data_IF_550001251594
#
_entry.id   IF_550001251594
#
_cell.length_a   1.000
_cell.length_b   1.000
_cell.length_c   1.000
_cell.angle_alpha   90.00
_cell.angle_beta   90.00
_cell.angle_gamma   90.00
#
_symmetry.space_group_name_H-M   'P 1'
#
loop_
_entity.id
_entity.type
_entity.pdbx_description
1 polymer ?
#
# COMPACT_ATOMS: atom_id res chain seq x y z
N UNK A 1 -35.15 -22.93 16.50
CA UNK A 1 -34.80 -22.06 16.56
C UNK A 1 -35.43 -21.12 15.80
N UNK A 2 -35.30 -19.45 15.94
CA UNK A 2 -35.72 -18.80 14.73
C UNK A 2 -34.56 -18.47 14.43
N UNK A 3 -33.87 -17.96 13.52
CA UNK A 3 -32.66 -17.45 12.81
C UNK A 3 -33.10 -15.85 13.38
N UNK A 4 -31.44 -15.17 13.49
CA UNK A 4 -31.16 -13.87 13.25
C UNK A 4 -31.65 -12.82 12.06
N UNK A 5 -31.11 -13.89 10.83
CA UNK A 5 -31.20 -12.54 9.83
C UNK A 5 -31.60 -13.69 8.80
N UNK A 6 -32.30 -14.07 7.75
CA UNK A 6 -32.68 -15.18 6.60
C UNK A 6 -32.58 -14.40 5.58
N UNK A 7 -31.47 -14.17 4.53
CA UNK A 7 -31.64 -13.62 2.93
C UNK A 7 -32.18 -14.76 2.39
N UNK A 8 -33.24 -14.12 1.24
CA UNK A 8 -34.01 -15.36 0.24
C UNK A 8 -33.54 -15.10 -0.85
N UNK A 9 -33.80 -16.14 -1.82
CA UNK A 9 -33.98 -15.77 -3.00
C UNK A 9 -32.57 -15.26 -4.03
N UNK A 10 -31.69 -15.39 -3.51
CA UNK A 10 -30.30 -14.76 -3.78
C UNK A 10 -29.75 -15.62 -4.42
N UNK A 11 -29.06 -15.53 -5.77
CA UNK A 11 -27.96 -15.67 -6.51
C UNK A 11 -26.55 -16.03 -5.74
N UNK A 12 -26.25 -17.05 -4.38
CA UNK A 12 -25.67 -17.19 -4.20
C UNK A 12 -23.73 -17.42 -4.89
N UNK A 13 -23.01 -16.61 -4.65
CA UNK A 13 -21.42 -16.75 -5.36
C UNK A 13 -20.77 -16.91 -3.65
N UNK A 14 -20.24 -17.96 -3.77
CA UNK A 14 -19.57 -18.37 -2.22
C UNK A 14 -18.21 -18.14 -2.61
N UNK A 15 -17.37 -17.56 -3.34
CA UNK A 15 -15.46 -17.72 -3.62
C UNK A 15 -14.78 -18.75 -3.68
N UNK A 16 -15.93 -19.89 -3.76
CA UNK A 16 -15.10 -21.31 -4.03
C UNK A 16 -14.89 -21.26 -5.69
N UNK A 17 -15.13 -20.42 -6.36
CA UNK A 17 -15.12 -20.74 -7.70
C UNK A 17 -16.00 -21.85 -8.60
N UNK A 18 -16.93 -22.16 -8.24
CA UNK A 18 -17.92 -22.70 -8.74
C UNK A 18 -19.00 -21.79 -9.22
N UNK A 19 -20.13 -22.28 -10.03
CA UNK A 19 -20.88 -21.13 -10.53
C UNK A 19 -22.00 -20.66 -9.22
N UNK A 20 -22.10 -19.43 -9.60
CA UNK A 20 -23.17 -19.44 -8.58
C UNK A 20 -24.53 -20.00 -8.63
N UNK A 21 -25.28 -20.62 -7.19
CA UNK A 21 -26.74 -21.14 -7.37
C UNK A 21 -27.53 -19.88 -6.70
N UNK A 22 -28.85 -20.20 -6.75
CA UNK A 22 -30.02 -19.72 -6.11
C UNK A 22 -30.00 -20.68 -4.82
N UNK A 23 -30.08 -19.39 -4.01
CA UNK A 23 -30.38 -20.36 -2.55
C UNK A 23 -30.09 -19.05 -1.21
N UNK A 24 -30.47 -19.72 -0.13
CA UNK A 24 -31.14 -18.72 1.06
C UNK A 24 -29.75 -18.78 1.80
N UNK A 25 -29.95 -17.91 2.67
CA UNK A 25 -28.69 -18.02 3.49
C UNK A 25 -29.46 -17.52 4.96
N UNK A 26 -29.17 -18.18 6.01
CA UNK A 26 -29.37 -18.02 7.43
C UNK A 26 -28.54 -17.90 8.61
N UNK A 27 -28.29 -16.97 9.09
CA UNK A 27 -27.43 -16.40 10.37
C UNK A 27 -28.09 -16.61 11.69
N UNK A 28 -27.66 -17.39 12.37
CA UNK A 28 -27.74 -17.15 13.84
C UNK A 28 -26.16 -16.73 14.60
N UNK A 29 -26.82 -15.57 15.72
CA UNK A 29 -25.34 -15.26 16.79
C UNK A 29 -23.93 -15.19 15.78
N UNK A 30 -24.42 -14.00 14.54
CA UNK A 30 -23.58 -13.44 13.67
C UNK A 30 -22.43 -14.43 12.63
N UNK A 31 -23.07 -15.56 12.54
CA UNK A 31 -22.59 -17.12 11.83
C UNK A 31 -23.44 -17.39 10.88
N UNK A 32 -22.88 -17.67 9.67
CA UNK A 32 -23.65 -18.18 8.85
C UNK A 32 -24.19 -19.94 8.92
N UNK A 33 -25.12 -19.88 9.35
CA UNK A 33 -25.65 -21.73 10.01
C UNK A 33 -26.35 -22.88 9.16
N UNK A 34 -26.73 -22.07 7.56
CA UNK A 34 -27.27 -22.60 6.78
C UNK A 34 -27.44 -21.84 5.49
N UNK A 35 -26.59 -22.74 4.45
CA UNK A 35 -27.15 -22.32 2.51
C UNK A 35 -27.60 -23.51 2.01
N UNK A 36 -28.75 -22.86 1.33
CA UNK A 36 -30.04 -24.11 0.89
C UNK A 36 -30.92 -23.42 0.68
N UNK A 37 -31.70 -24.31 1.45
CA UNK A 37 -33.61 -23.89 1.80
C UNK A 37 -33.95 -23.92 3.27
N UNK A 38 -33.03 -23.25 4.02
CA UNK A 38 -33.41 -23.02 5.93
C UNK A 38 -34.79 -23.01 5.58
N UNK A 39 -35.52 -23.66 6.75
CA UNK A 39 -36.86 -23.50 6.78
C UNK A 39 -37.65 -22.94 8.11
N UNK A 40 -36.98 -22.08 8.40
CA UNK A 40 -37.69 -21.23 9.90
C UNK A 40 -37.70 -20.30 10.13
N UNK A 41 -38.53 -19.50 10.95
CA UNK A 41 -38.50 -18.54 11.23
C UNK A 41 -37.23 -17.10 11.75
N UNK A 42 -37.68 -15.84 11.10
CA UNK A 42 -36.24 -15.34 11.26
C UNK A 42 -36.66 -14.07 11.99
N UNK A 43 -35.79 -12.86 12.60
CA UNK A 43 -36.14 -11.77 13.43
C UNK A 43 -36.15 -10.95 11.95
N UNK A 44 -35.33 -10.75 11.15
CA UNK A 44 -34.93 -10.45 10.45
C UNK A 44 -35.07 -11.39 8.87
N UNK A 45 -35.83 -10.90 7.80
CA UNK A 45 -35.44 -11.51 6.39
C UNK A 45 -35.23 -10.55 5.33
N UNK A 46 -34.40 -10.57 4.71
CA UNK A 46 -34.08 -9.92 3.22
C UNK A 46 -34.10 -10.35 2.58
N UNK A 47 -34.91 -9.82 1.39
CA UNK A 47 -35.48 -10.57 0.36
C UNK A 47 -34.19 -9.84 -0.66
N UNK A 48 -33.27 -10.82 -1.55
CA UNK A 48 -32.06 -10.56 -2.27
C UNK A 48 -32.50 -11.55 -4.04
N UNK A 49 -33.66 -11.38 -4.01
CA UNK A 49 -34.52 -11.71 -5.60
C UNK A 49 -33.37 -11.70 -6.98
N UNK A 50 -33.03 -10.10 -7.27
CA UNK A 50 -32.28 -9.83 -7.74
C UNK A 50 -30.89 -9.67 -7.78
N UNK A 51 -30.77 -9.93 -6.22
CA UNK A 51 -29.15 -9.50 -5.95
C UNK A 51 -28.10 -11.09 -5.79
N UNK A 52 -26.62 -10.79 -6.11
CA UNK A 52 -26.16 -11.76 -5.45
C UNK A 52 -25.91 -11.33 -4.37
N UNK A 53 -25.55 -12.81 -3.52
CA UNK A 53 -25.50 -13.18 -2.21
C UNK A 53 -23.41 -13.90 -1.92
N UNK A 54 -23.01 -12.57 -1.39
CA UNK A 54 -21.50 -12.81 -1.46
C UNK A 54 -21.11 -13.02 -0.05
N UNK A 55 -20.12 -13.75 0.02
CA UNK A 55 -18.91 -12.91 1.27
C UNK A 55 -18.65 -11.99 1.26
N UNK A 56 -18.67 -10.89 2.46
CA UNK A 56 -17.73 -9.70 2.22
C UNK A 56 -16.56 -9.75 1.33
N UNK A 57 -15.84 -8.65 0.95
CA UNK A 57 -14.59 -8.35 0.04
C UNK A 57 -13.74 -8.29 1.31
N UNK A 58 -12.45 -8.79 0.58
CA UNK A 58 -10.85 -8.63 1.77
C UNK A 58 -10.08 -7.77 0.95
N UNK A 59 -9.66 -6.89 1.49
CA UNK A 59 -9.10 -5.76 0.78
C UNK A 59 -7.63 -6.20 1.35
N UNK A 60 -6.96 -6.86 0.36
CA UNK A 60 -5.52 -7.08 1.02
C UNK A 60 -4.19 -6.06 0.95
N UNK A 61 -4.52 -4.84 0.67
CA UNK A 61 -3.99 -3.58 0.50
C UNK A 61 -4.36 -2.55 0.24
N UNK A 62 -3.93 -2.00 1.70
CA UNK A 62 -4.58 -0.81 2.10
C UNK A 62 -3.60 -0.10 3.00
N UNK A 63 -3.82 0.98 3.42
CA UNK A 63 -3.05 2.38 4.08
C UNK A 63 -3.43 3.23 4.76
N UNK A 64 -4.52 2.23 5.50
CA UNK A 64 -5.11 3.20 6.77
C UNK A 64 -4.44 2.88 7.78
N UNK A 65 -3.36 3.21 7.84
CA UNK A 65 -2.93 2.88 9.23
C UNK A 65 -2.95 3.71 9.92
N UNK A 66 -3.02 5.28 9.53
CA UNK A 66 -3.35 6.54 10.52
C UNK A 66 -4.89 6.78 10.73
N UNK A 67 -5.73 6.59 9.55
CA UNK A 67 -6.97 6.92 9.24
C UNK A 67 -8.27 5.89 10.33
N UNK A 68 -7.32 5.18 10.81
CA UNK A 68 -8.62 4.36 12.03
C UNK A 68 -8.11 4.70 12.91
N UNK A 69 -7.36 5.83 13.08
CA UNK A 69 -7.30 6.70 14.47
C UNK A 69 -8.68 7.75 14.66
N UNK A 70 -9.45 8.00 13.18
CA UNK A 70 -10.46 9.25 13.44
C UNK A 70 -11.66 8.40 12.64
N UNK A 71 -11.55 7.30 11.77
CA UNK A 71 -12.22 6.84 11.01
C UNK A 71 -12.64 5.37 11.43
N UNK A 72 -12.99 5.12 12.16
CA UNK A 72 -13.58 3.88 12.57
C UNK A 72 -14.73 3.44 11.88
N UNK A 73 -15.29 3.75 10.60
CA UNK A 73 -15.93 3.22 9.55
C UNK A 73 -15.04 2.85 8.58
N UNK A 74 -13.69 2.93 8.28
CA UNK A 74 -12.94 2.47 7.58
C UNK A 74 -13.65 2.67 6.10
N UNK A 75 -13.58 3.98 5.78
CA UNK A 75 -14.32 4.74 4.46
C UNK A 75 -12.91 4.96 3.49
N UNK A 76 -13.36 4.64 2.00
CA UNK A 76 -14.18 4.21 1.75
C UNK A 76 -14.41 2.77 1.60
N UNK A 77 -13.81 2.18 2.21
CA UNK A 77 -13.58 0.44 1.72
C UNK A 77 -14.90 -0.22 2.13
N UNK A 78 -15.22 0.07 3.45
CA UNK A 78 -16.62 -0.25 3.90
C UNK A 78 -17.96 0.32 2.98
N UNK A 79 -17.94 1.32 2.40
CA UNK A 79 -18.89 1.33 1.54
C UNK A 79 -19.44 0.67 0.65
N UNK A 80 -18.24 -0.12 -0.17
CA UNK A 80 -18.18 -0.65 -1.02
C UNK A 80 -17.95 -2.89 -0.81
N UNK A 81 -18.48 -2.49 0.41
CA UNK A 81 -18.69 -4.03 0.56
C UNK A 81 -17.24 -4.43 1.21
N UNK A 82 -16.28 -3.81 1.28
CA UNK A 82 -15.15 -4.74 1.79
C UNK A 82 -15.70 -4.54 3.25
N UNK A 83 -15.08 -5.68 3.69
CA UNK A 83 -15.74 -6.33 5.31
C UNK A 83 -14.51 -6.46 5.99
N UNK A 84 -13.28 -6.87 5.44
CA UNK A 84 -11.72 -7.13 5.92
C UNK A 84 -11.12 -5.92 5.26
N UNK A 85 -9.81 -5.48 6.22
CA UNK A 85 -8.19 -4.85 5.12
C UNK A 85 -7.69 -5.40 5.57
N UNK A 86 -6.51 -5.10 5.18
CA UNK A 86 -5.11 -5.30 5.60
C UNK A 86 -4.25 -4.25 5.48
N UNK A 87 -3.61 -3.77 7.15
CA UNK A 87 -3.08 -2.38 7.25
C UNK A 87 -1.29 -2.99 7.18
N UNK A 88 -0.91 -1.72 7.08
CA UNK A 88 0.87 -1.71 7.33
C UNK A 88 1.51 -2.34 6.04
N UNK A 89 1.07 -1.95 5.10
CA UNK A 89 1.30 -2.69 3.18
C UNK A 89 2.75 -2.12 3.02
N UNK A 90 3.79 -2.59 1.92
CA UNK A 90 4.69 -1.34 1.63
C UNK A 90 5.99 -1.30 2.59
N UNK A 91 5.84 -1.99 3.72
CA UNK A 91 6.93 -1.93 4.58
C UNK A 91 6.08 -0.20 5.26
N UNK A 92 5.46 0.64 5.02
CA UNK A 92 4.98 2.06 5.62
C UNK A 92 3.92 2.01 6.96
N UNK A 93 4.12 2.21 7.94
CA UNK A 93 3.53 2.86 8.70
C UNK A 93 3.93 3.52 9.64
N UNK A 94 2.48 3.74 11.12
CA UNK A 94 3.12 4.41 11.95
C UNK A 94 3.01 3.86 13.47
N UNK A 95 3.77 2.54 13.79
CA UNK A 95 3.95 1.97 14.63
C UNK A 95 4.95 0.65 14.32
N UNK A 96 6.36 0.50 14.98
CA UNK A 96 5.93 0.78 16.43
C UNK A 96 6.72 2.53 15.68
N UNK A 97 6.80 3.61 17.42
CA UNK A 97 6.79 4.84 17.08
C UNK A 97 7.21 5.48 18.85
N UNK A 98 8.76 5.96 18.76
CA UNK A 98 8.78 6.91 20.07
C UNK A 98 8.26 8.23 19.52
N UNK A 99 8.66 8.89 21.01
CA UNK A 99 7.90 10.19 20.50
C UNK A 99 8.66 11.21 19.42
N UNK A 100 9.90 11.04 19.51
CA UNK A 100 10.93 11.77 18.46
C UNK A 100 10.43 11.08 17.32
N UNK A 101 10.19 10.11 16.85
CA UNK A 101 10.23 9.56 15.35
C UNK A 101 8.81 9.85 14.84
N UNK A 102 7.41 10.60 15.60
CA UNK A 102 6.29 10.85 15.26
C UNK A 102 6.79 11.46 13.69
N UNK A 103 7.08 12.81 13.49
CA UNK A 103 7.14 13.70 12.63
C UNK A 103 7.99 12.28 10.98
N UNK A 104 8.96 11.74 11.37
CA UNK A 104 9.60 10.74 10.70
C UNK A 104 8.15 10.39 9.95
N UNK A 105 7.64 9.63 10.69
CA UNK A 105 6.44 8.24 10.41
C UNK A 105 5.31 9.00 9.52
N UNK A 106 5.12 10.05 10.05
CA UNK A 106 3.94 11.17 9.11
C UNK A 106 4.56 11.04 8.11
N UNK A 107 5.41 12.29 8.09
CA UNK A 107 6.08 12.60 6.42
C UNK A 107 6.26 11.31 5.74
N UNK A 108 6.86 9.90 6.17
CA UNK A 108 6.71 9.14 5.12
C UNK A 108 5.56 8.34 4.80
N UNK A 109 4.45 8.62 5.17
CA UNK A 109 3.13 8.40 4.77
C UNK A 109 2.77 9.44 3.69
N UNK A 110 2.83 10.52 4.24
CA UNK A 110 3.06 11.62 3.32
C UNK A 110 3.57 11.62 2.10
N UNK A 111 5.24 11.16 2.14
CA UNK A 111 5.45 10.97 0.63
C UNK A 111 5.04 9.75 -0.16
N UNK A 112 4.95 8.54 0.22
CA UNK A 112 4.63 7.73 -0.01
C UNK A 112 3.13 7.13 -0.24
N UNK A 113 1.94 7.73 0.37
CA UNK A 113 0.70 7.60 0.01
C UNK A 113 0.16 9.17 0.03
N UNK A 114 0.84 10.08 -0.32
CA UNK A 114 -0.05 11.33 -0.46
C UNK A 114 -1.07 11.92 1.01
N UNK A 115 -1.23 11.09 1.55
CA UNK A 115 -2.09 11.35 2.61
C UNK A 115 -1.42 12.87 3.29
N UNK A 116 -2.31 14.11 3.51
CA UNK A 116 -2.37 15.42 3.94
C UNK A 116 -1.44 15.26 5.33
N UNK A 117 0.11 16.10 5.55
CA UNK A 117 0.59 15.99 6.70
C UNK A 117 -0.40 17.22 7.84
N UNK A 118 -1.35 17.73 7.82
CA UNK A 118 -2.33 18.40 8.26
C UNK A 118 -3.05 16.95 9.23
N UNK A 119 -3.58 16.13 8.24
CA UNK A 119 -4.75 15.14 8.68
C UNK A 119 -4.18 14.48 9.16
N UNK A 120 -2.96 14.10 8.97
CA UNK A 120 -2.29 12.68 9.74
C UNK A 120 -1.85 13.48 11.44
N UNK A 121 -1.22 15.18 11.46
CA UNK A 121 -0.66 15.50 13.07
C UNK A 121 -2.01 15.96 13.41
N UNK A 122 -3.32 16.05 12.71
CA UNK A 122 -4.61 16.54 13.50
C UNK A 122 -5.55 15.03 13.89
N UNK A 123 -4.94 13.81 12.93
CA UNK A 123 -6.04 12.69 13.64
C UNK A 123 -5.39 11.64 14.14
N UNK A 124 -4.09 11.64 14.26
CA UNK A 124 -3.27 10.61 15.24
C UNK A 124 -3.49 10.37 16.45
N UNK A 125 -3.62 10.06 17.63
CA UNK A 125 -3.62 10.23 18.37
C UNK A 125 -2.81 9.76 19.50
N UNK A 126 -1.39 9.23 18.97
CA UNK A 126 0.13 8.53 19.43
C UNK A 126 -0.45 7.74 20.79
N UNK A 127 -1.39 7.39 21.15
CA UNK A 127 -1.54 6.41 22.08
C UNK A 127 -0.80 5.11 22.42
N UNK A 128 -0.08 4.96 21.83
CA UNK A 128 0.99 3.93 21.65
C UNK A 128 2.53 4.06 21.98
N UNK A 129 3.27 2.98 22.08
CA UNK A 129 4.60 3.15 21.51
C UNK A 129 5.31 1.85 20.48
N UNK A 130 4.95 0.93 21.52
CA UNK A 130 4.91 -0.43 20.66
C UNK A 130 3.89 -0.80 19.65
N UNK A 131 4.03 -2.14 18.84
CA UNK A 131 3.22 -2.40 18.02
C UNK A 131 2.16 -2.83 18.47
N UNK A 132 2.34 -3.72 19.38
CA UNK A 132 1.10 -4.41 20.23
C UNK A 132 -0.26 -3.23 20.90
N UNK A 133 0.61 -2.55 21.46
CA UNK A 133 -0.68 -1.15 21.96
C UNK A 133 -0.97 -0.44 20.57
N UNK A 134 -0.45 -0.37 19.41
CA UNK A 134 -1.09 0.13 18.28
C UNK A 134 -2.02 -0.65 18.02
N UNK A 135 -1.78 -1.61 17.67
CA UNK A 135 -3.14 -3.07 17.75
C UNK A 135 -4.24 -2.64 18.59
N UNK A 136 -4.25 -2.48 19.64
CA UNK A 136 -4.97 -2.56 20.88
C UNK A 136 -5.61 -1.08 21.15
N UNK A 137 -4.90 -0.31 20.36
CA UNK A 137 -5.54 1.45 20.35
C UNK A 137 -6.70 1.59 18.96
N UNK A 138 -6.07 0.60 18.43
CA UNK A 138 -7.29 0.16 17.19
C UNK A 138 -8.64 -0.47 17.36
N UNK A 139 -8.29 -1.42 17.96
CA UNK A 139 -9.55 -2.47 18.47
C UNK A 139 -10.45 -1.54 19.43
N UNK A 140 -9.55 -0.44 20.41
CA UNK A 140 -10.68 0.12 21.27
C UNK A 140 -11.20 1.50 20.42
N UNK A 141 -11.13 1.51 19.15
CA UNK A 141 -11.94 2.45 18.18
C UNK A 141 -13.13 1.63 17.56
N UNK A 142 -13.08 0.46 18.02
CA UNK A 142 -14.25 -0.58 17.31
C UNK A 142 -14.14 -0.14 15.83
N UNK A 143 -13.77 -0.75 14.94
CA UNK A 143 -13.89 -0.58 13.21
C UNK A 143 -14.98 -1.23 13.08
N UNK A 144 -15.64 -1.02 12.13
CA UNK A 144 -17.22 -1.28 11.54
C UNK A 144 -16.79 -2.67 10.63
N UNK A 145 -15.59 -2.63 10.05
CA UNK A 145 -14.79 -3.93 9.36
C UNK A 145 -13.89 -4.75 9.97
N UNK A 146 -12.71 -5.75 9.81
CA UNK A 146 -12.08 -6.76 10.36
C UNK A 146 -10.65 -5.91 9.91
N UNK A 147 -10.08 -6.03 11.00
CA UNK A 147 -8.57 -5.32 10.47
C UNK A 147 -7.65 -6.27 10.57
N UNK A 148 -6.70 -6.50 9.99
CA UNK A 148 -5.99 -7.59 9.68
C UNK A 148 -4.11 -7.00 9.54
N UNK A 149 -3.43 -6.67 10.47
CA UNK A 149 -2.15 -6.11 10.70
C UNK A 149 -0.96 -6.50 10.03
N UNK A 150 -0.17 -5.66 8.84
CA UNK A 150 1.43 -5.99 8.98
C UNK A 150 2.56 -5.03 9.75
N UNK A 151 3.39 -6.13 10.27
CA UNK A 151 4.42 -4.88 10.79
C UNK A 151 5.08 -4.86 9.73
N UNK A 152 5.32 -3.20 9.62
CA UNK A 152 5.66 -2.51 8.35
C UNK A 152 6.80 -2.45 9.22
N UNK A 153 8.15 -2.59 8.05
CA UNK A 153 9.60 -2.70 8.45
C UNK A 153 10.46 -1.28 8.89
N UNK A 154 9.59 -0.72 8.15
CA UNK A 154 10.64 0.60 7.68
C UNK A 154 10.25 1.60 9.68
N UNK A 155 9.11 1.61 10.29
CA UNK A 155 8.76 2.27 11.71
C UNK A 155 9.69 0.97 12.69
N UNK A 156 10.17 -0.38 12.72
CA UNK A 156 10.43 -0.89 13.47
C UNK A 156 11.75 -0.88 13.33
N UNK A 157 12.27 -0.31 12.08
CA UNK A 157 14.14 -0.41 11.96
C UNK A 157 14.06 1.00 12.39
N UNK A 158 13.11 1.97 12.14
CA UNK A 158 13.44 3.25 13.54
C UNK A 158 13.05 3.42 14.45
N UNK A 159 12.70 2.18 14.98
CA UNK A 159 12.41 2.08 16.76
C UNK A 159 13.79 1.58 17.14
N UNK A 160 14.42 0.84 16.00
CA UNK A 160 15.59 0.08 17.03
C UNK A 160 16.87 1.20 16.70
N UNK A 161 16.91 1.79 15.30
CA UNK A 161 18.39 2.35 14.82
C UNK A 161 18.35 3.35 14.69
N UNK A 162 17.15 4.47 14.62
CA UNK A 162 16.86 5.99 14.86
C UNK A 162 17.12 6.03 13.49
N UNK A 163 17.48 7.41 12.90
CA UNK A 163 17.85 7.84 12.24
C UNK A 163 18.71 7.25 10.92
N UNK A 164 19.68 6.33 11.52
CA UNK A 164 20.61 5.15 11.55
C UNK A 164 19.79 5.04 9.93
N UNK A 165 18.71 4.29 10.67
CA UNK A 165 17.95 3.35 9.69
C UNK A 165 17.64 3.62 8.39
N UNK A 166 18.01 5.20 7.88
CA UNK A 166 17.82 5.51 6.61
C UNK A 166 19.01 5.47 5.78
N UNK A 167 19.94 5.66 6.50
CA UNK A 167 21.28 5.30 6.18
C UNK A 167 21.81 4.31 5.19
N UNK A 168 21.82 2.71 6.16
CA UNK A 168 22.32 1.73 6.39
C UNK A 168 21.92 0.44 6.22
N UNK A 169 22.14 -0.60 6.31
CA UNK A 169 21.78 -1.82 7.11
C UNK A 169 21.92 -2.14 8.26
N UNK A 170 21.10 -2.84 9.25
CA UNK A 170 21.18 -2.70 10.58
C UNK A 170 22.31 -4.33 10.85
N UNK A 171 22.98 -3.50 11.52
CA UNK A 171 23.89 -4.66 12.33
C UNK A 171 23.04 -6.20 12.62
N UNK A 172 23.99 -6.76 12.88
CA UNK A 172 23.39 -8.40 13.48
C UNK A 172 22.55 -7.97 14.57
N UNK A 173 23.39 -7.56 15.51
CA UNK A 173 22.30 -7.20 17.01
C UNK A 173 21.34 -6.80 16.75
N UNK A 174 21.23 -5.20 15.82
CA UNK A 174 19.84 -4.44 15.65
C UNK A 174 18.64 -5.53 14.81
N UNK A 175 19.90 -6.40 13.63
CA UNK A 175 18.82 -7.14 12.97
C UNK A 175 17.54 -8.07 13.86
N UNK A 176 18.75 -8.55 15.26
CA UNK A 176 18.43 -9.12 16.18
C UNK A 176 16.97 -8.94 16.95
N UNK A 177 17.24 -7.50 17.45
CA UNK A 177 15.97 -6.83 18.26
C UNK A 177 14.93 -6.25 17.11
N UNK A 178 15.60 -6.37 15.97
CA UNK A 178 14.43 -6.35 15.35
C UNK A 178 13.06 -7.39 14.91
N UNK A 179 13.88 -8.31 14.99
CA UNK A 179 13.57 -9.66 14.68
C UNK A 179 12.67 -10.33 15.95
N UNK A 180 12.93 -9.85 17.17
CA UNK A 180 12.31 -9.80 18.17
C UNK A 180 11.13 -9.26 18.05
N UNK A 181 11.02 -7.77 17.72
CA UNK A 181 9.77 -7.28 17.94
C UNK A 181 8.55 -7.79 16.50
N UNK A 182 9.11 -7.51 15.67
CA UNK A 182 8.28 -8.19 14.55
C UNK A 182 7.59 -9.91 15.48
N UNK A 183 8.37 -10.87 16.31
CA UNK A 183 7.72 -11.73 16.81
C UNK A 183 7.12 -11.25 17.85
N UNK A 184 7.05 -10.58 18.37
CA UNK A 184 5.96 -9.74 19.78
C UNK A 184 4.88 -9.76 18.63
N UNK A 185 4.63 -8.86 17.91
CA UNK A 185 3.88 -8.36 16.96
C UNK A 185 2.78 -9.61 16.62
N UNK A 186 3.64 -10.68 15.63
CA UNK A 186 3.00 -12.29 15.35
C UNK A 186 2.22 -12.37 16.67
N UNK A 187 3.18 -12.65 17.48
CA UNK A 187 2.24 -13.07 18.84
C UNK A 187 1.21 -11.96 19.42
N UNK A 188 1.17 -11.10 19.31
CA UNK A 188 0.04 -10.05 19.84
C UNK A 188 -1.35 -9.98 18.54
N UNK A 189 -0.95 -10.98 17.05
CA UNK A 189 -1.97 -11.17 16.20
C UNK A 189 -1.65 -10.64 15.04
N UNK A 190 -0.50 -9.86 14.85
CA UNK A 190 -0.01 -9.74 13.16
C UNK A 190 -0.11 -10.73 12.97
N UNK A 191 -0.62 -10.43 11.42
CA UNK A 191 -0.77 -11.13 10.08
C UNK A 191 0.90 -11.24 9.22
N UNK A 192 1.72 -10.92 9.44
CA UNK A 192 2.81 -11.14 9.17
C UNK A 192 4.04 -9.96 8.96
N UNK A 193 4.78 -9.77 8.19
CA UNK A 193 5.22 -8.18 7.90
C UNK A 193 5.33 -7.75 6.38
N UNK A 194 5.64 -6.72 6.45
CA UNK A 194 6.12 -6.06 5.25
C UNK A 194 7.17 -5.37 4.83
N UNK A 195 7.04 -5.14 3.23
CA UNK A 195 8.39 -4.62 2.96
C UNK A 195 8.49 -3.92 1.47
N UNK A 196 9.38 -2.97 1.26
CA UNK A 196 9.53 -2.13 -0.21
C UNK A 196 10.86 -2.17 -0.52
N UNK A 197 11.25 -2.56 -2.37
CA UNK A 197 12.08 -2.42 -2.81
C UNK A 197 12.39 -1.39 -3.94
N UNK A 198 10.92 -0.81 -3.78
CA UNK A 198 10.67 0.15 -4.96
C UNK A 198 11.32 1.49 -4.89
N UNK A 199 11.57 2.07 -5.84
CA UNK A 199 12.85 3.00 -5.57
C UNK A 199 12.12 4.68 -5.86
N UNK A 200 10.30 4.38 -5.71
CA UNK A 200 9.88 5.74 -5.62
C UNK A 200 9.39 5.93 -3.98
N UNK A 201 9.42 4.59 -3.76
CA UNK A 201 9.06 4.93 -2.04
C UNK A 201 10.60 5.53 -1.19
N UNK A 202 10.18 6.93 -1.26
CA UNK A 202 10.98 7.70 -0.64
C UNK A 202 10.44 8.43 0.48
N UNK A 203 11.09 8.42 1.64
CA UNK A 203 10.62 8.81 3.23
C UNK A 203 11.10 10.15 3.35
N UNK A 204 10.98 10.14 5.07
CA UNK A 204 11.37 11.68 5.72
C UNK A 204 12.76 12.00 5.32
N UNK A 205 12.25 13.67 4.23
CA UNK A 205 13.96 14.43 3.75
C UNK A 205 14.37 14.10 2.64
N UNK A 206 13.68 13.00 1.57
CA UNK A 206 13.87 12.27 0.21
C UNK A 206 14.91 11.14 0.51
N UNK A 207 15.05 10.50 1.48
CA UNK A 207 15.91 9.39 2.12
C UNK A 207 15.06 8.36 1.40
N UNK A 208 15.95 7.19 1.20
CA UNK A 208 14.95 5.79 1.27
C UNK A 208 13.59 5.88 2.28
N UNK A 209 12.93 5.05 2.16
CA UNK A 209 12.23 4.54 3.09
C UNK A 209 13.21 3.79 3.81
N UNK A 210 13.13 3.40 5.34
CA UNK A 210 14.40 3.07 5.89
C UNK A 210 14.25 1.13 5.39
N UNK A 211 13.14 0.56 5.30
CA UNK A 211 13.01 -0.89 5.25
C UNK A 211 13.82 -1.00 3.67
N UNK A 212 13.68 -0.48 2.94
CA UNK A 212 15.01 -0.19 1.28
C UNK A 212 16.24 -0.86 1.68
N UNK A 213 16.53 -0.17 2.65
CA UNK A 213 18.28 -0.87 3.21
C UNK A 213 18.49 -1.97 3.42
N UNK A 214 17.22 -2.81 4.05
CA UNK A 214 17.44 -4.33 4.75
C UNK A 214 18.17 -5.05 3.70
N UNK A 215 19.30 -5.39 4.23
CA UNK A 215 20.28 -6.96 3.38
C UNK A 215 19.23 -7.73 3.45
N UNK A 216 19.89 -8.73 2.42
CA UNK A 216 19.54 -9.90 2.61
C UNK A 216 19.17 -10.71 4.05
N UNK A 217 20.30 -10.40 4.96
CA UNK A 217 20.56 -11.18 5.81
C UNK A 217 19.44 -11.05 6.87
N UNK A 218 19.54 -9.32 7.15
CA UNK A 218 17.93 -9.17 7.51
C UNK A 218 16.94 -9.50 7.36
N UNK A 219 16.69 -9.52 5.96
CA UNK A 219 15.04 -10.28 5.33
C UNK A 219 15.23 -11.87 5.40
N UNK A 220 16.58 -12.48 5.40
CA UNK A 220 16.36 -13.44 6.01
C UNK A 220 16.28 -13.96 7.38
N UNK A 221 16.31 -13.20 8.65
CA UNK A 221 16.29 -12.94 10.14
C UNK A 221 14.71 -12.91 9.85
N UNK A 222 13.86 -12.10 9.18
CA UNK A 222 12.74 -11.95 9.52
C UNK A 222 11.70 -12.53 9.00
N UNK A 223 12.27 -13.20 8.09
CA UNK A 223 11.52 -14.45 7.66
C UNK A 223 11.46 -15.47 8.46
N UNK A 224 12.54 -15.53 8.74
CA UNK A 224 12.97 -16.85 9.70
C UNK A 224 11.83 -16.48 11.05
N UNK A 225 11.81 -15.50 11.46
CA UNK A 225 10.60 -15.22 12.63
C UNK A 225 9.58 -16.21 12.12
N UNK A 226 8.99 -15.66 11.01
CA UNK A 226 7.21 -16.27 10.63
C UNK A 226 7.67 -17.85 10.50
N UNK A 227 8.99 -18.70 10.15
CA UNK A 227 9.27 -19.92 9.50
C UNK A 227 8.87 -20.61 11.13
N UNK A 228 9.65 -20.08 12.11
CA UNK A 228 9.44 -20.43 13.35
C UNK A 228 8.16 -20.22 14.19
N UNK A 229 7.32 -19.58 13.89
CA UNK A 229 5.97 -19.27 14.47
C UNK A 229 5.42 -19.99 13.73
N UNK A 230 5.68 -20.56 12.45
CA UNK A 230 4.77 -21.32 11.47
C UNK A 230 3.42 -20.46 11.15
N UNK A 231 3.50 -19.00 11.48
CA UNK A 231 2.49 -18.48 11.03
C UNK A 231 2.71 -17.07 10.28
N UNK A 232 1.55 -16.35 9.50
CA UNK A 232 1.61 -14.81 8.65
C UNK A 232 2.03 -15.54 7.46
N UNK A 233 2.48 -14.17 6.82
CA UNK A 233 2.96 -13.93 5.01
C UNK A 233 3.44 -12.77 5.42
N UNK A 234 3.97 -12.26 3.77
CA UNK A 234 4.73 -11.48 3.58
C UNK A 234 4.71 -10.44 2.76
N UNK A 235 4.57 -9.13 3.00
CA UNK A 235 4.10 -8.51 1.69
C UNK A 235 4.94 -7.60 1.35
N UNK A 236 5.26 -7.75 -0.11
CA UNK A 236 5.83 -7.11 -0.61
C UNK A 236 6.29 -5.92 -1.73
N UNK A 237 6.13 -4.77 -1.77
CA UNK A 237 6.46 -3.78 -3.26
C UNK A 237 7.61 -4.10 -3.76
N UNK A 238 7.38 -4.77 -4.91
CA UNK A 238 8.65 -5.40 -5.63
C UNK A 238 8.62 -4.91 -6.74
N UNK A 239 8.32 -4.93 -7.73
CA UNK A 239 8.11 -4.38 -9.19
C UNK A 239 8.59 -3.10 -9.19
N UNK A 240 9.69 -2.94 -9.51
CA UNK A 240 10.64 -0.94 -9.39
C UNK A 240 9.83 -0.75 -10.71
N UNK A 241 10.04 -1.09 -11.45
CA UNK A 241 9.26 -1.15 -12.76
C UNK A 241 7.53 -1.64 -12.91
N UNK A 242 7.14 -1.27 -12.58
CA UNK A 242 5.58 -1.21 -12.46
C UNK A 242 5.01 -2.49 -13.25
N UNK A 243 4.81 -3.73 -12.69
CA UNK A 243 4.05 -4.53 -13.44
C UNK A 243 5.05 -5.82 -14.54
N UNK A 244 6.41 -4.96 -14.22
CA UNK A 244 7.29 -6.41 -14.44
C UNK A 244 8.45 -6.76 -13.90
N UNK A 245 8.20 -7.97 -13.44
CA UNK A 245 9.07 -8.75 -12.41
C UNK A 245 10.57 -8.91 -13.14
N UNK A 246 11.64 -8.56 -12.92
CA UNK A 246 13.21 -8.33 -12.76
C UNK A 246 13.92 -9.51 -12.25
N UNK A 247 15.09 -10.08 -12.46
CA UNK A 247 15.58 -11.61 -12.45
C UNK A 247 16.09 -10.72 -11.01
N UNK A 248 16.42 -10.24 -10.14
CA UNK A 248 16.86 -9.60 -8.72
C UNK A 248 15.37 -9.45 -8.25
N UNK A 249 14.36 -9.35 -8.57
CA UNK A 249 13.71 -9.20 -8.12
C UNK A 249 12.79 -10.56 -7.41
N UNK A 250 12.89 -11.17 -8.21
CA UNK A 250 12.94 -13.10 -8.20
C UNK A 250 13.41 -13.54 -7.51
N UNK A 251 15.01 -13.21 -7.28
CA UNK A 251 15.85 -13.38 -6.15
C UNK A 251 15.62 -12.95 -4.72
N UNK A 252 14.75 -11.91 -4.81
CA UNK A 252 14.57 -11.26 -3.34
C UNK A 252 13.14 -11.91 -3.08
N UNK A 253 12.23 -12.54 -4.23
CA UNK A 253 10.80 -13.10 -3.91
C UNK A 253 11.32 -14.39 -3.33
N UNK A 254 12.03 -15.33 -3.68
CA UNK A 254 12.55 -16.56 -3.83
C UNK A 254 12.96 -16.67 -2.23
N UNK A 255 13.98 -15.33 -1.74
CA UNK A 255 14.64 -15.65 -0.50
C UNK A 255 13.52 -15.76 0.61
N UNK A 256 12.50 -14.41 0.45
CA UNK A 256 11.81 -14.62 1.32
C UNK A 256 10.64 -15.74 1.37
N UNK A 257 10.15 -16.48 0.35
CA UNK A 257 9.73 -17.60 0.51
C UNK A 257 10.66 -18.71 1.01
N UNK A 258 11.77 -18.95 0.81
CA UNK A 258 12.80 -20.16 1.00
C UNK A 258 12.62 -19.62 2.73
N UNK A 259 12.88 -18.82 3.17
CA UNK A 259 13.28 -17.95 4.22
C UNK A 259 12.31 -18.17 5.31
N UNK A 260 11.12 -17.98 4.85
CA UNK A 260 9.65 -17.85 5.37
C UNK A 260 9.38 -19.65 5.86
N UNK A 261 9.23 -20.20 4.48
CA UNK A 261 8.10 -20.99 4.15
C UNK A 261 6.61 -20.75 4.30
N UNK A 262 6.65 -19.32 3.95
CA UNK A 262 5.17 -18.68 3.94
C UNK A 262 4.59 -18.30 3.10
N UNK A 263 3.50 -18.13 2.53
CA UNK A 263 3.04 -16.92 1.48
C UNK A 263 3.84 -15.64 1.47
N UNK A 264 3.82 -15.38 0.46
CA UNK A 264 4.56 -14.29 -0.09
C UNK A 264 3.75 -13.15 -1.03
N UNK A 265 3.17 -12.24 -0.57
CA UNK A 265 2.52 -11.53 -2.01
C UNK A 265 3.41 -10.03 -2.16
N UNK A 266 2.88 -9.58 -3.49
CA UNK A 266 3.79 -8.99 -3.96
C UNK A 266 3.10 -8.31 -4.86
N UNK A 267 3.66 -6.65 -4.81
CA UNK A 267 2.95 -5.64 -5.94
C UNK A 267 4.09 -5.80 -6.95
N UNK A 268 4.07 -5.56 -8.24
CA UNK A 268 2.29 -5.60 -9.00
C UNK A 268 1.98 -6.24 -10.21
N UNK A 269 1.00 -6.88 -10.38
CA UNK A 269 1.10 -7.66 -11.85
C UNK A 269 -0.02 -6.33 -11.83
N UNK A 270 0.39 -5.72 -13.15
CA UNK A 270 -0.42 -4.56 -14.34
C UNK A 270 -0.44 -4.51 -15.42
N UNK A 271 -1.43 -5.12 -16.37
CA UNK A 271 -1.21 -4.58 -17.82
C UNK A 271 -0.62 -2.97 -18.20
N UNK A 272 -0.17 -2.96 -18.65
CA UNK A 272 0.70 -1.90 -19.59
C UNK A 272 0.68 -1.43 -21.05
N UNK A 273 0.27 -0.61 -21.50
CA UNK A 273 -0.03 -0.34 -22.94
C UNK A 273 1.18 0.23 -23.38
N UNK A 274 2.41 0.31 -22.86
CA UNK A 274 3.50 0.79 -23.30
C UNK A 274 4.58 -0.24 -23.21
N UNK A 275 4.35 -1.74 -22.67
CA UNK A 275 4.95 -2.64 -22.43
C UNK A 275 3.71 -4.23 -23.15
N UNK A 276 3.63 -4.44 -24.29
CA UNK A 276 3.18 -5.43 -24.24
C UNK A 276 3.74 -6.70 -23.37
N UNK A 277 3.14 -7.65 -23.71
CA UNK A 277 2.74 -8.69 -22.85
C UNK A 277 3.51 -8.80 -21.26
N UNK A 278 3.56 -7.63 -20.30
CA UNK A 278 4.25 -7.36 -18.90
C UNK A 278 3.64 -8.55 -18.45
N UNK A 279 1.91 -8.60 -18.28
CA UNK A 279 1.54 -9.24 -17.51
C UNK A 279 1.65 -10.98 -17.54
N UNK A 280 1.81 -11.41 -18.92
CA UNK A 280 2.41 -12.42 -19.63
C UNK A 280 3.71 -13.10 -19.06
N UNK A 281 4.14 -12.22 -19.25
CA UNK A 281 5.87 -12.81 -18.86
C UNK A 281 6.26 -12.23 -17.43
N UNK A 282 5.66 -11.43 -16.54
CA UNK A 282 5.78 -11.38 -15.27
C UNK A 282 4.93 -12.80 -14.36
N UNK A 283 3.90 -13.71 -15.16
CA UNK A 283 3.33 -14.42 -14.94
C UNK A 283 4.20 -15.61 -15.26
N UNK A 284 5.05 -15.64 -15.99
CA UNK A 284 5.55 -16.58 -16.43
C UNK A 284 7.07 -16.94 -15.86
N UNK A 285 7.46 -15.45 -15.68
CA UNK A 285 8.72 -15.52 -14.46
C UNK A 285 8.28 -15.90 -13.26
N UNK A 286 7.38 -15.49 -12.56
CA UNK A 286 6.84 -15.89 -11.29
C UNK A 286 6.45 -17.14 -10.80
N UNK A 287 6.47 -18.00 -12.19
CA UNK A 287 5.58 -19.22 -12.67
C UNK A 287 5.90 -20.52 -10.86
N UNK A 288 7.42 -19.88 -10.95
CA UNK A 288 8.21 -21.41 -9.94
C UNK A 288 7.72 -20.78 -8.26
N UNK A 289 7.73 -19.38 -8.15
CA UNK A 289 7.44 -19.01 -6.73
C UNK A 289 6.27 -19.25 -6.78
N UNK A 290 5.35 -19.05 -7.55
CA UNK A 290 3.70 -18.99 -7.41
C UNK A 290 3.55 -20.26 -7.00
N UNK A 291 4.21 -21.19 -7.75
CA UNK A 291 3.86 -22.49 -7.13
C UNK A 291 4.51 -22.88 -5.47
N UNK A 292 5.50 -22.25 -5.23
CA UNK A 292 6.14 -22.35 -4.12
C UNK A 292 5.02 -21.08 -3.03
N UNK A 293 4.44 -20.72 -3.59
CA UNK A 293 3.50 -19.83 -2.65
C UNK A 293 4.01 -18.29 -2.74
N UNK A 294 3.90 -17.57 -3.43
CA UNK A 294 4.01 -16.45 -3.92
C UNK A 294 2.51 -16.06 -4.64
N UNK A 295 2.00 -14.76 -4.01
CA UNK A 295 0.91 -14.43 -4.95
C UNK A 295 1.08 -13.13 -5.24
N UNK A 296 0.79 -12.59 -6.50
CA UNK A 296 1.00 -11.13 -7.05
C UNK A 296 -0.37 -10.79 -6.88
N UNK A 297 -0.29 -9.39 -6.22
CA UNK A 297 -1.89 -8.47 -6.27
C UNK A 297 -1.76 -7.60 -7.62
N UNK A 298 -2.70 -7.46 -7.86
CA UNK A 298 -3.60 -6.39 -8.86
C UNK A 298 -4.76 -5.45 -8.41
N UNK A 299 -5.16 -4.98 -9.32
CA UNK A 299 -5.78 -3.80 -8.85
C UNK A 299 -7.44 -3.97 -9.55
N UNK A 300 -8.54 -4.37 -9.53
CA UNK A 300 -9.84 -4.75 -10.10
C UNK A 300 -10.31 -3.70 -11.17
N UNK A 301 -9.40 -2.39 -11.20
CA UNK A 301 -9.47 -0.94 -11.39
C UNK A 301 -8.26 -0.53 -12.05
N UNK A 302 -8.00 -0.03 -13.19
CA UNK A 302 -7.26 1.14 -13.78
C UNK A 302 -6.76 1.74 -12.86
N UNK A 303 -4.98 1.55 -12.74
CA UNK A 303 -4.47 2.23 -11.75
C UNK A 303 -4.26 4.07 -11.86
N UNK A 304 -5.51 4.84 -11.41
CA UNK A 304 -5.29 6.37 -11.95
C UNK A 304 -4.87 6.89 -10.08
N UNK A 305 -4.22 8.09 -10.91
CA UNK A 305 -3.10 8.40 -9.68
C UNK A 305 -3.34 9.52 -9.59
N UNK A 306 -3.63 10.74 -8.79
CA UNK A 306 -3.64 12.30 -8.75
C UNK A 306 -2.76 12.62 -8.06
N UNK A 307 -1.73 13.32 -8.92
CA UNK A 307 -0.10 14.31 -8.63
C UNK A 307 -0.74 15.81 -7.97
N UNK A 308 -0.15 16.01 -7.21
CA UNK A 308 -0.02 17.16 -6.75
C UNK A 308 1.44 17.79 -6.58
N UNK A 309 1.48 19.03 -7.29
CA UNK A 309 2.95 19.42 -7.30
C UNK A 309 3.74 19.57 -5.75
N UNK A 310 3.16 19.71 -4.82
CA UNK A 310 3.58 20.12 -3.39
C UNK A 310 4.06 18.68 -3.18
N UNK A 311 3.35 17.40 -3.10
CA UNK A 311 4.05 16.12 -3.45
C UNK A 311 3.69 15.40 -4.61
N UNK A 312 5.32 15.76 -5.52
CA UNK A 312 5.11 15.46 -6.66
C UNK A 312 5.80 13.72 -6.53
N UNK A 313 5.21 12.74 -5.58
CA UNK A 313 5.03 11.28 -5.31
C UNK A 313 5.95 10.73 -6.99
N UNK A 314 4.79 10.51 -8.22
CA UNK A 314 4.84 9.89 -8.89
C UNK A 314 6.37 10.72 -9.75
N UNK A 315 7.23 11.51 -9.50
CA UNK A 315 8.46 11.63 -10.41
C UNK A 315 9.77 11.40 -8.76
N UNK A 316 9.63 10.53 -7.79
CA UNK A 316 10.38 10.39 -6.75
C UNK A 316 11.27 9.69 -7.37
N UNK A 317 11.16 8.72 -8.06
CA UNK A 317 12.44 8.13 -8.76
C UNK A 317 13.57 8.34 -9.86
N UNK A 318 13.04 10.03 -9.86
CA UNK A 318 13.78 10.28 -10.85
C UNK A 318 15.13 11.22 -9.99
N UNK A 319 15.95 10.90 -10.31
CA UNK A 319 17.36 11.32 -9.30
C UNK A 319 17.80 12.79 -9.37
N UNK A 320 17.12 14.07 -10.26
CA UNK A 320 16.68 15.74 -10.20
C UNK A 320 15.39 16.02 -8.94
N UNK A 321 14.31 15.16 -8.93
CA UNK A 321 13.56 15.87 -7.91
C UNK A 321 13.50 15.24 -6.48
N UNK A 322 14.74 14.66 -6.24
CA UNK A 322 15.48 14.57 -4.96
C UNK A 322 15.33 15.90 -4.34
N UNK A 323 15.46 16.72 -4.73
CA UNK A 323 15.56 18.07 -4.32
C UNK A 323 14.45 18.63 -3.80
N UNK A 324 13.56 18.43 -5.06
CA UNK A 324 11.82 18.68 -4.44
C UNK A 324 11.71 18.07 -3.44
N UNK A 325 12.04 16.69 -2.51
CA UNK A 325 11.94 16.14 -1.75
C UNK A 325 12.61 16.80 -0.29
N UNK A 326 13.78 17.09 -0.60
CA UNK A 326 14.43 17.75 0.64
C UNK A 326 13.88 18.93 1.58
N UNK A 327 13.14 19.69 0.91
CA UNK A 327 13.01 20.53 1.90
C UNK A 327 11.55 21.13 0.88
N UNK A 328 10.29 20.52 1.66
CA UNK A 328 9.21 20.33 0.89
C UNK A 328 8.28 22.20 0.99
N UNK A 329 8.77 23.06 1.71
CA UNK A 329 8.17 24.46 1.57
C UNK A 329 8.13 25.15 0.29
N UNK A 330 6.83 25.83 0.31
CA UNK A 330 6.03 26.39 -1.37
C UNK A 330 7.54 27.04 -1.67
N UNK A 331 8.36 28.06 -0.66
CA UNK A 331 9.24 28.86 -1.07
C UNK A 331 10.64 27.67 -1.67
N UNK A 332 11.16 26.79 -1.28
CA UNK A 332 12.23 26.20 -1.64
C UNK A 332 11.56 25.18 -2.63
N UNK A 333 10.29 24.45 -2.95
CA UNK A 333 9.52 23.46 -4.44
C UNK A 333 9.94 24.82 -5.36
N UNK A 334 9.76 26.29 -4.78
CA UNK A 334 9.07 27.19 -6.00
C UNK A 334 10.46 27.20 -6.73
N UNK A 335 11.35 27.09 -6.31
CA UNK A 335 13.11 27.48 -5.79
C UNK A 335 13.55 26.33 -7.00
N UNK A 336 13.64 25.31 -6.86
CA UNK A 336 13.70 24.30 -7.30
C UNK A 336 13.15 24.27 -8.73
N UNK A 337 11.65 24.24 -8.64
CA UNK A 337 11.11 24.12 -9.98
C UNK A 337 11.33 25.02 -11.34
N UNK A 338 12.08 26.44 -10.59
CA UNK A 338 12.12 27.64 -11.43
C UNK A 338 13.85 27.27 -11.86
N UNK A 339 14.29 26.67 -11.15
CA UNK A 339 16.00 25.77 -11.04
C UNK A 339 16.29 25.60 -13.35
N UNK A 340 16.66 26.42 -13.94
CA UNK A 340 16.61 25.78 -15.14
C UNK A 340 17.86 24.17 -15.25
N UNK A 341 18.55 23.98 -14.47
CA UNK A 341 19.45 23.07 -14.49
C UNK A 341 18.87 21.95 -14.10
N UNK A 342 17.48 21.87 -12.69
CA UNK A 342 16.61 20.72 -12.50
C UNK A 342 15.70 20.62 -14.27
N UNK A 343 15.35 21.84 -14.66
CA UNK A 343 14.61 21.62 -15.70
C UNK A 343 15.19 20.79 -16.56
N UNK A 344 16.39 21.06 -17.12
CA UNK A 344 17.73 20.41 -18.04
C UNK A 344 17.45 18.59 -17.44
N UNK A 345 18.25 18.08 -16.78
CA UNK A 345 18.28 17.55 -16.12
C UNK A 345 17.27 15.97 -16.12
N UNK A 346 15.75 16.76 -15.68
CA UNK A 346 14.69 16.25 -15.96
C UNK A 346 13.65 15.74 -17.27
N UNK A 347 14.53 16.75 -18.02
CA UNK A 347 14.57 16.68 -19.45
C UNK A 347 15.27 15.52 -19.84
N UNK A 348 16.06 15.00 -19.47
CA UNK A 348 17.50 14.19 -20.00
C UNK A 348 17.27 12.69 -19.27
N UNK A 349 16.76 12.53 -17.83
CA UNK A 349 16.00 11.85 -17.27
C UNK A 349 14.41 11.30 -18.01
N UNK A 350 14.48 11.70 -18.70
CA UNK A 350 12.63 11.64 -19.31
C UNK A 350 13.06 11.38 -20.65
N UNK A 351 14.36 11.13 -21.28
CA UNK A 351 14.46 10.01 -22.84
C UNK A 351 14.32 8.75 -22.70
N UNK A 352 14.26 8.21 -20.98
CA UNK A 352 14.52 6.93 -21.01
C UNK A 352 13.76 7.15 -19.56
N UNK A 353 12.22 7.01 -19.51
CA UNK A 353 11.71 7.14 -18.03
C UNK A 353 10.86 5.76 -17.86
N UNK A 354 12.08 5.33 -16.99
CA UNK A 354 12.00 4.17 -16.11
C UNK A 354 10.76 4.14 -15.27
N UNK A 355 9.67 3.50 -15.48
CA UNK A 355 8.66 3.17 -14.44
C UNK A 355 7.55 4.70 -14.47
N UNK A 356 7.48 5.70 -15.51
CA UNK A 356 7.07 7.02 -15.17
C UNK A 356 5.18 6.80 -16.21
N UNK A 357 5.49 5.88 -17.26
CA UNK A 357 4.58 5.92 -18.25
C UNK A 357 4.47 6.69 -19.16
N UNK A 358 3.41 7.24 -19.93
CA UNK A 358 3.21 7.66 -20.83
C UNK A 358 2.46 9.15 -20.85
N UNK A 359 3.53 10.23 -20.90
CA UNK A 359 2.87 11.75 -20.98
C UNK A 359 1.47 11.73 -21.42
N UNK A 360 1.23 11.23 -22.50
CA UNK A 360 -0.24 11.50 -23.15
C UNK A 360 -1.75 10.88 -22.39
N UNK A 361 -1.05 9.95 -21.05
CA UNK A 361 -2.09 9.53 -20.03
C UNK A 361 -2.32 10.88 -18.82
N UNK A 362 -1.62 11.73 -18.55
CA UNK A 362 -1.84 12.52 -18.24
C UNK A 362 -2.58 13.88 -18.25
N UNK A 363 -3.57 13.91 -17.11
CA UNK A 363 -4.58 14.82 -17.36
C UNK A 363 -4.45 15.85 -16.21
N UNK A 364 -4.72 17.22 -16.65
CA UNK A 364 -4.71 18.19 -15.43
C UNK A 364 -6.35 18.35 -15.18
N UNK A 365 -6.54 17.87 -14.19
CA UNK A 365 -7.98 17.60 -13.58
C UNK A 365 -8.19 19.12 -13.10
N UNK A 366 -7.82 19.68 -12.40
CA UNK A 366 -7.88 21.02 -11.77
C UNK A 366 -7.26 22.30 -11.94
N UNK A 367 -7.52 22.98 -12.16
CA UNK A 367 -6.28 24.84 -12.69
C UNK A 367 -6.97 25.44 -12.55
N UNK A 368 -6.33 26.40 -11.40
CA UNK A 368 -6.86 27.53 -10.43
C UNK A 368 -6.38 28.61 -11.17
N UNK A 369 -5.21 28.28 -12.09
CA UNK A 369 -4.39 29.37 -12.67
C UNK A 369 -5.17 29.85 -14.04
N UNK A 370 -6.23 31.16 -14.56
CA UNK A 370 -6.50 31.55 -15.34
C UNK A 370 -5.85 31.16 -16.77
N UNK A 371 -4.70 31.74 -16.70
CA UNK A 371 -3.31 30.96 -17.59
C UNK A 371 -3.41 29.75 -17.93
N UNK A 372 -3.85 28.70 -17.42
CA UNK A 372 -3.39 27.35 -17.44
C UNK A 372 -4.94 26.44 -17.74
N UNK A 373 -5.81 27.63 -17.80
CA UNK A 373 -7.20 26.71 -17.65
C UNK A 373 -7.58 26.25 -18.89
N UNK A 374 -7.42 26.64 -20.01
CA UNK A 374 -7.18 26.54 -21.66
C UNK A 374 -6.50 24.53 -21.49
N UNK A 375 -5.52 24.17 -20.62
CA UNK A 375 -5.27 23.36 -20.58
C UNK A 375 -5.65 22.61 -19.86
N UNK A 376 -6.94 22.53 -18.85
CA UNK A 376 -7.76 21.43 -17.82
C UNK A 376 -8.62 20.72 -18.94
N UNK A 377 -8.31 19.22 -18.38
CA UNK A 377 -8.75 18.14 -18.99
C UNK A 377 -8.02 17.87 -20.30
N UNK A 378 -7.09 18.42 -20.99
CA UNK A 378 -6.35 18.03 -22.15
C UNK A 378 -5.55 17.30 -21.60
N UNK A 379 -5.39 16.89 -21.84
CA UNK A 379 -4.33 16.25 -21.13
C UNK A 379 -4.15 16.26 -22.48
N UNK A 380 -3.22 15.36 -22.88
CA UNK A 380 -2.16 15.49 -23.51
C UNK A 380 -1.37 16.09 -24.32
N UNK A 381 -0.33 15.42 -25.30
CA UNK A 381 0.99 15.55 -25.31
C UNK A 381 1.71 17.14 -25.69
N UNK A 382 0.51 18.29 -24.98
CA UNK A 382 0.78 19.88 -24.87
C UNK A 382 1.29 19.60 -23.87
N UNK A 383 0.74 18.74 -22.57
CA UNK A 383 1.73 18.96 -21.30
C UNK A 383 2.96 18.76 -21.14
N UNK A 384 3.77 18.00 -21.77
CA UNK A 384 5.32 17.75 -22.03
C UNK A 384 5.74 19.37 -22.56
N UNK A 385 5.09 19.94 -23.62
CA UNK A 385 5.75 21.08 -23.53
C UNK A 385 5.71 22.58 -22.51
N UNK A 386 4.29 22.40 -21.99
CA UNK A 386 4.01 22.91 -20.55
C UNK A 386 4.70 22.83 -19.40
N UNK A 387 5.44 21.67 -19.09
CA UNK A 387 6.47 21.80 -18.20
C UNK A 387 7.97 22.20 -18.60
N UNK A 388 8.51 22.32 -19.94
CA UNK A 388 9.52 22.28 -20.58
C UNK A 388 9.48 23.80 -21.30
N UNK A 389 8.45 24.91 -21.53
CA UNK A 389 8.30 25.85 -21.75
C UNK A 389 9.00 26.80 -20.98
N UNK A 390 9.92 27.18 -21.74
CA UNK A 390 10.72 28.62 -20.49
C UNK A 390 9.85 29.78 -20.19
N UNK A 391 8.77 29.96 -21.03
CA UNK A 391 7.64 31.05 -20.82
C UNK A 391 6.70 30.74 -19.74
N UNK A 392 6.93 29.76 -18.87
CA UNK A 392 5.99 29.25 -17.85
C UNK A 392 6.76 29.39 -16.26
N UNK A 393 7.94 30.75 -16.42
CA UNK A 393 8.37 30.61 -14.74
C UNK A 393 7.63 32.10 -14.18
N UNK A 394 6.90 32.23 -12.84
CA UNK A 394 6.75 30.95 -11.74
C UNK A 394 5.52 30.87 -12.12
N UNK A 395 5.12 29.56 -11.98
CA UNK A 395 3.57 29.26 -12.06
C UNK A 395 2.99 27.80 -11.56
N UNK A 396 4.20 27.82 -9.59
CA UNK A 396 3.45 27.09 -8.89
C UNK A 396 3.60 28.04 -7.41
#
# INVERSE_FOLDING_TARGET
MAYDLLIRNGLVVDGTGRPGYKANVAVTDGKIVEVGEPNGAAKQTVDAGDCVVSPGFIDPHTHYDAQICWDGAVTPSSWHGVTSVVLGNCGVGIAPCRLEAQVVAMHDLVNVEAIPFEALSAGITWDWETFPEYMDSAARRKPSINLAFLAPLTPFRHFVMGEESMERSATRNETSKIAALIAEAIDAGAFGFSSTILNQHMGFGGKPLACRLASDDELRSYAGVLKRKKKGAIEIALTRQIGVLEKDECQTLELLLDASGRPVTFIALFDRDDISEAVRDTLKRAAPMIAKGARPQTSPLPLTREIDMRNPFAFASFPSWKRAFTDKSKEAQKKVYADPDFRNQFREELKNPAGFGDWRRITLHEVRSPRLKRFEGXXKAKMRSMFFSTSLSPMI
#
